data_IF_685635238635
#
_entry.id   IF_685635238635
#
_cell.length_a   1.000
_cell.length_b   1.000
_cell.length_c   1.000
_cell.angle_alpha   90.00
_cell.angle_beta   90.00
_cell.angle_gamma   90.00
#
_symmetry.space_group_name_H-M   'P 1'
#
loop_
_entity.id
_entity.type
_entity.pdbx_description
1 polymer ?
#
# COMPACT_ATOMS: atom_id res chain seq x y z
N UNK A 1 25.43 -20.41 18.61
CA UNK A 1 24.99 -20.55 17.66
C UNK A 1 23.98 -20.65 17.45
N UNK A 2 22.68 -19.68 17.72
CA UNK A 2 21.25 -19.95 17.94
C UNK A 2 19.95 -19.54 16.63
N UNK A 3 20.11 -20.67 16.02
CA UNK A 3 19.10 -19.95 14.74
C UNK A 3 17.88 -20.16 15.49
N UNK A 4 17.26 -18.92 15.12
CA UNK A 4 16.07 -18.58 15.92
C UNK A 4 15.07 -18.18 14.31
N UNK A 5 14.56 -18.82 14.01
CA UNK A 5 12.91 -18.70 13.11
C UNK A 5 12.83 -18.02 12.48
N UNK A 6 13.24 -18.16 11.38
CA UNK A 6 12.63 -17.66 9.76
C UNK A 6 11.36 -18.69 9.88
N UNK A 7 10.54 -17.50 10.16
CA UNK A 7 9.15 -17.81 9.75
C UNK A 7 9.06 -17.59 8.29
N UNK A 8 8.50 -18.65 7.39
CA UNK A 8 7.86 -19.07 6.55
C UNK A 8 6.87 -18.62 5.97
N UNK A 9 6.71 -17.23 6.35
CA UNK A 9 5.49 -16.24 6.20
C UNK A 9 5.84 -15.16 4.86
N UNK A 10 5.79 -15.24 3.49
CA UNK A 10 5.51 -14.15 2.61
C UNK A 10 6.27 -12.71 3.58
N UNK A 11 6.86 -11.54 2.69
CA UNK A 11 7.46 -10.50 3.06
C UNK A 11 6.44 -9.24 2.05
N UNK A 12 5.69 -9.08 3.02
CA UNK A 12 4.82 -8.42 2.35
C UNK A 12 5.08 -6.75 2.71
N UNK A 13 5.21 -5.69 1.99
CA UNK A 13 5.70 -4.60 1.84
C UNK A 13 3.99 -3.19 1.22
N UNK A 14 4.18 -2.67 2.42
CA UNK A 14 3.24 -1.25 2.04
C UNK A 14 3.31 -0.51 2.03
N UNK A 15 3.18 0.36 0.84
CA UNK A 15 3.87 1.80 0.44
C UNK A 15 2.34 2.45 0.27
N UNK A 16 2.23 3.58 0.78
CA UNK A 16 1.25 4.64 0.62
C UNK A 16 1.56 6.13 -0.20
N UNK A 17 1.23 6.45 -1.01
CA UNK A 17 1.08 7.89 -1.44
C UNK A 17 0.41 8.89 -0.44
N UNK A 18 1.07 9.03 0.53
CA UNK A 18 0.77 10.10 1.60
C UNK A 18 0.85 11.61 1.17
N UNK A 19 0.26 11.80 0.56
CA UNK A 19 0.88 12.96 0.06
C UNK A 19 -0.17 14.05 0.72
N UNK A 20 -0.36 15.26 0.40
CA UNK A 20 -1.71 16.14 1.04
C UNK A 20 -3.26 16.14 0.91
N UNK A 21 -3.08 15.70 -0.45
CA UNK A 21 -4.57 15.63 -0.51
C UNK A 21 -5.70 14.80 0.33
N UNK A 22 -6.71 15.04 0.25
CA UNK A 22 -7.70 13.83 1.13
C UNK A 22 -7.57 12.64 0.76
N UNK A 23 -7.62 12.17 -0.11
CA UNK A 23 -7.26 10.96 -1.31
C UNK A 23 -5.60 10.60 -0.46
N UNK A 24 -4.73 11.30 -0.73
CA UNK A 24 -3.51 10.84 0.46
C UNK A 24 -3.39 10.77 1.42
N UNK A 25 -4.32 11.52 2.19
CA UNK A 25 -4.71 11.56 4.18
C UNK A 25 -5.18 9.65 3.97
N UNK A 26 -6.76 9.46 2.94
CA UNK A 26 -7.01 8.12 2.90
C UNK A 26 -6.29 6.72 2.83
N UNK A 27 -5.10 6.85 1.79
CA UNK A 27 -4.12 6.32 1.62
C UNK A 27 -3.42 5.88 2.35
N UNK A 28 -2.96 6.89 2.94
CA UNK A 28 -2.01 6.78 4.32
C UNK A 28 -2.39 5.89 5.58
N UNK A 29 -4.01 6.62 5.82
CA UNK A 29 -4.76 5.68 7.16
C UNK A 29 -5.21 4.03 6.72
N UNK A 30 -5.63 3.82 5.11
CA UNK A 30 -5.83 2.78 4.79
C UNK A 30 -4.70 1.59 5.45
N UNK A 31 -3.50 2.29 4.35
CA UNK A 31 -2.14 1.68 4.77
C UNK A 31 -2.02 0.75 5.73
N UNK A 32 -1.99 1.78 7.32
CA UNK A 32 -2.08 1.75 8.43
C UNK A 32 -2.64 1.03 9.01
N UNK A 33 -4.07 0.93 8.55
CA UNK A 33 -5.00 -0.29 8.82
C UNK A 33 -4.63 -1.59 7.99
N UNK A 34 -4.28 -1.66 7.08
CA UNK A 34 -3.76 -3.10 6.62
C UNK A 34 -2.71 -3.56 7.41
N UNK A 35 -1.74 -2.79 7.53
CA UNK A 35 -0.67 -3.06 8.75
C UNK A 35 -1.05 -3.52 9.57
N UNK A 36 -2.30 -3.18 10.87
CA UNK A 36 -2.49 -3.20 12.15
C UNK A 36 -3.22 -4.32 11.85
N UNK A 37 -3.58 -4.52 11.15
CA UNK A 37 -4.69 -6.12 10.55
C UNK A 37 -3.31 -6.99 10.24
N UNK A 38 -2.41 -7.33 10.26
CA UNK A 38 -1.29 -8.03 9.55
C UNK A 38 -1.07 -8.40 8.58
N UNK A 39 -1.49 -7.72 7.14
CA UNK A 39 -1.14 -7.94 6.09
C UNK A 39 0.00 -7.69 5.09
N UNK A 40 0.65 -6.80 6.06
CA UNK A 40 2.14 -7.01 5.19
C UNK A 40 2.47 -5.60 6.31
N UNK A 41 3.77 -5.30 6.17
CA UNK A 41 4.79 -4.47 6.90
C UNK A 41 4.63 -3.26 5.98
N UNK A 42 4.98 -1.92 6.54
CA UNK A 42 4.50 -0.76 5.48
C UNK A 42 6.18 -0.07 5.80
N UNK A 43 6.16 0.48 4.84
CA UNK A 43 7.47 1.34 4.43
C UNK A 43 7.62 2.40 3.53
N UNK A 44 8.66 2.87 3.66
CA UNK A 44 8.85 4.25 3.10
C UNK A 44 9.02 4.42 1.20
N UNK A 45 7.33 5.15 1.07
CA UNK A 45 7.53 5.55 -0.67
C UNK A 45 8.64 6.82 -0.77
N UNK A 46 8.47 7.68 0.32
CA UNK A 46 9.36 8.57 -0.26
C UNK A 46 11.21 8.52 -0.24
N UNK A 47 11.43 7.46 0.49
CA UNK A 47 12.54 6.54 0.05
C UNK A 47 13.05 5.92 -1.24
N UNK A 48 12.15 5.18 -1.60
CA UNK A 48 11.79 4.24 -2.94
C UNK A 48 11.99 6.28 -4.00
N UNK A 49 11.07 7.16 -3.85
CA UNK A 49 11.52 7.93 -4.54
C UNK A 49 12.80 8.58 -4.35
N UNK A 50 13.73 8.52 -3.28
CA UNK A 50 14.80 9.29 -3.11
C UNK A 50 16.15 8.23 -3.90
N UNK A 51 15.55 7.17 -4.29
CA UNK A 51 16.37 5.96 -4.67
C UNK A 51 17.66 5.31 -3.53
N UNK A 52 16.73 5.64 -1.90
CA UNK A 52 17.68 4.94 -1.21
C UNK A 52 18.10 3.32 -1.42
N UNK A 53 19.19 3.22 -1.38
CA UNK A 53 19.39 1.51 -1.87
C UNK A 53 18.50 0.68 -1.22
N UNK A 54 19.00 0.76 0.49
CA UNK A 54 18.25 -0.03 1.04
C UNK A 54 16.85 -0.84 0.89
N UNK A 55 15.93 0.65 0.90
CA UNK A 55 14.39 0.69 0.42
C UNK A 55 14.08 -0.23 -0.95
N UNK A 56 15.21 -0.05 -1.91
CA UNK A 56 15.22 -0.35 -3.12
C UNK A 56 15.75 -1.72 -2.92
N UNK A 57 16.82 -2.37 -2.31
CA UNK A 57 17.04 -3.82 -2.63
C UNK A 57 15.88 -4.38 -1.48
N UNK A 58 15.32 -3.41 -0.49
CA UNK A 58 14.45 -4.51 -0.09
C UNK A 58 12.96 -4.65 -0.53
N UNK A 59 12.28 -3.80 -1.45
CA UNK A 59 11.44 -4.23 -2.14
C UNK A 59 11.58 -5.17 -3.46
N UNK A 60 12.94 -5.29 -3.82
CA UNK A 60 13.11 -6.20 -4.97
C UNK A 60 13.18 -7.68 -3.72
N UNK A 61 13.57 -7.71 -3.07
CA UNK A 61 13.69 -8.62 -2.46
C UNK A 61 12.14 -9.36 -1.48
N UNK A 62 11.06 -8.49 -1.55
CA UNK A 62 9.72 -8.92 -1.06
C UNK A 62 9.23 -9.77 -1.83
N UNK A 63 8.47 -10.97 -1.25
CA UNK A 63 7.52 -11.49 -2.06
C UNK A 63 6.46 -10.77 -2.68
N UNK A 64 6.05 -9.43 -1.84
CA UNK A 64 4.92 -8.81 -3.01
C UNK A 64 5.03 -7.47 -2.25
N UNK A 65 4.75 -6.84 -3.22
CA UNK A 65 4.88 -5.32 -2.51
C UNK A 65 3.33 -4.88 -2.87
N UNK A 66 2.93 -3.86 -2.06
CA UNK A 66 1.39 -3.06 -1.96
C UNK A 66 1.70 -2.09 -1.91
N UNK A 67 1.12 -1.65 -3.48
CA UNK A 67 1.52 0.65 -3.64
C UNK A 67 -0.23 0.68 -3.51
N UNK A 68 -0.42 1.75 -2.72
CA UNK A 68 -1.99 2.49 -2.63
C UNK A 68 -1.41 3.97 -2.93
N UNK A 69 -1.83 4.28 -3.40
CA UNK A 69 -2.20 5.49 -4.39
C UNK A 69 -3.16 6.19 -4.41
N UNK A 70 -3.59 7.23 -3.57
CA UNK A 70 -4.51 8.43 -3.63
C UNK A 70 -5.11 9.02 -4.76
N UNK A 71 -4.30 9.15 -5.90
CA UNK A 71 -4.72 10.21 -6.82
C UNK A 71 -4.25 9.83 -8.59
N UNK A 72 -4.66 10.60 -9.06
CA UNK A 72 -4.41 10.48 -10.58
C UNK A 72 -3.28 10.01 -10.90
N UNK A 73 -2.29 11.18 -10.03
CA UNK A 73 -0.54 11.10 -10.52
C UNK A 73 -0.03 9.83 -10.27
N UNK A 74 -0.43 8.75 -8.74
CA UNK A 74 0.21 7.32 -9.02
C UNK A 74 1.56 7.71 -8.50
N UNK A 75 1.85 8.59 -8.06
CA UNK A 75 3.06 8.78 -7.64
C UNK A 75 4.11 7.48 -6.98
N UNK A 76 3.51 6.77 -6.08
CA UNK A 76 3.89 5.16 -6.05
C UNK A 76 4.27 4.13 -7.48
N UNK A 77 3.25 3.89 -8.41
CA UNK A 77 3.23 3.31 -9.45
C UNK A 77 4.22 3.33 -10.18
N UNK A 78 4.37 5.10 -10.63
CA UNK A 78 5.46 5.66 -11.44
C UNK A 78 6.91 5.22 -10.72
N UNK A 79 6.82 5.41 -9.33
CA UNK A 79 7.89 5.18 -8.85
C UNK A 79 8.54 3.74 -8.91
N UNK A 80 7.80 2.69 -8.73
CA UNK A 80 7.85 1.53 -8.78
C UNK A 80 8.63 0.85 -10.25
N UNK A 81 7.44 1.75 -11.26
CA UNK A 81 8.15 0.80 -12.15
C UNK A 81 9.10 1.69 -13.25
N UNK A 82 9.79 2.72 -12.77
CA UNK A 82 10.97 3.02 -12.66
C UNK A 82 12.38 2.81 -12.03
N UNK A 83 11.82 1.81 -11.49
CA UNK A 83 12.93 0.98 -10.85
C UNK A 83 12.62 -0.39 -10.97
N UNK A 84 11.56 -0.44 -11.27
CA UNK A 84 11.63 -2.16 -12.17
C UNK A 84 11.24 -3.05 -10.86
N UNK A 85 10.93 -2.55 -9.99
CA UNK A 85 10.11 -3.51 -8.80
C UNK A 85 8.60 -4.03 -9.04
N UNK A 86 8.46 -4.97 -9.16
CA UNK A 86 6.89 -5.39 -9.31
C UNK A 86 6.15 -5.80 -7.91
N UNK A 87 4.75 -5.00 -8.27
CA UNK A 87 4.12 -4.97 -7.06
C UNK A 87 2.46 -4.90 -7.37
N UNK A 88 1.76 -4.59 -6.18
CA UNK A 88 0.04 -4.71 -6.84
C UNK A 88 -0.21 -3.39 -6.43
N UNK A 89 -1.21 -2.84 -7.21
CA UNK A 89 -1.77 -1.42 -7.64
C UNK A 89 -2.76 -1.50 -7.20
N UNK A 90 -3.20 -0.42 -5.63
CA UNK A 90 -4.45 -0.25 -5.21
C UNK A 90 -4.60 1.38 -5.51
N UNK A 91 -5.96 1.58 -5.88
CA UNK A 91 -6.05 3.34 -5.85
C UNK A 91 -7.31 4.01 -5.22
N UNK A 92 -7.36 4.72 -4.62
CA UNK A 92 -8.38 5.50 -3.60
C UNK A 92 -9.69 5.38 -4.52
N UNK A 93 -9.46 6.03 -5.50
CA UNK A 93 -10.39 6.24 -6.56
C UNK A 93 -11.49 4.78 -7.07
N UNK A 94 -10.93 3.89 -7.41
CA UNK A 94 -11.88 2.73 -7.26
C UNK A 94 -12.52 2.16 -6.45
N UNK A 95 -12.43 3.05 -5.41
CA UNK A 95 -13.48 2.41 -3.86
C UNK A 95 -14.17 4.35 -4.18
N UNK A 96 -14.53 4.80 -4.99
CA UNK A 96 -15.86 6.16 -5.02
C UNK A 96 -15.12 7.58 -4.27
N UNK A 97 -13.75 7.34 -4.23
CA UNK A 97 -12.83 8.83 -3.39
C UNK A 97 -12.63 9.83 -4.66
N UNK A 98 -13.31 10.85 -4.24
CA UNK A 98 -12.84 11.90 -5.49
C UNK A 98 -12.00 13.19 -4.55
N UNK A 99 -11.02 12.93 -5.26
CA UNK A 99 -9.70 14.63 -5.00
C UNK A 99 -10.52 16.12 -4.48
N UNK A 100 -11.01 16.39 -3.24
CA UNK A 100 -11.33 17.87 -2.85
C UNK A 100 -13.01 17.66 -3.18
N UNK A 101 -13.11 16.76 -3.10
CA UNK A 101 -14.85 16.05 -2.71
C UNK A 101 -14.99 15.26 -1.62
N UNK A 102 -14.76 14.34 -1.58
CA UNK A 102 -14.87 13.30 -0.53
C UNK A 102 -14.51 13.92 0.73
N UNK A 103 -15.07 13.19 1.82
CA UNK A 103 -14.40 13.76 3.42
C UNK A 103 -14.13 12.63 3.47
N UNK A 104 -12.77 12.71 3.96
CA UNK A 104 -12.46 11.67 5.00
C UNK A 104 -12.41 11.20 6.20
N UNK A 105 -13.77 10.41 6.68
CA UNK A 105 -14.02 10.30 8.14
C UNK A 105 -13.55 8.46 8.54
N UNK A 106 -13.69 8.23 9.98
CA UNK A 106 -13.24 6.75 10.13
C UNK A 106 -14.28 5.62 9.39
N UNK A 107 -15.48 6.11 9.11
CA UNK A 107 -16.16 4.87 8.47
C UNK A 107 -15.79 4.58 7.19
N UNK A 108 -15.65 5.71 6.28
CA UNK A 108 -14.81 5.66 4.88
C UNK A 108 -13.82 4.85 5.43
N UNK A 109 -12.89 5.25 6.23
CA UNK A 109 -11.95 4.87 6.15
C UNK A 109 -11.75 3.15 6.54
N UNK A 110 -12.49 2.78 7.19
CA UNK A 110 -13.18 1.36 7.68
C UNK A 110 -13.44 0.57 6.52
N UNK A 111 -14.13 1.10 5.60
CA UNK A 111 -15.21 0.84 4.65
C UNK A 111 -13.91 0.35 3.23
N UNK A 112 -13.34 1.40 2.61
CA UNK A 112 -12.10 1.05 2.37
C UNK A 112 -11.19 0.37 2.25
N UNK A 113 -10.86 0.12 3.69
CA UNK A 113 -9.76 -0.91 4.35
C UNK A 113 -10.22 -1.90 3.99
N UNK A 114 -11.30 -2.66 4.48
CA UNK A 114 -12.29 -3.53 4.19
C UNK A 114 -12.13 -4.18 2.87
N UNK A 115 -12.85 -3.42 2.11
CA UNK A 115 -12.63 -3.86 0.70
C UNK A 115 -11.37 -3.90 -0.13
N UNK A 116 -9.97 -3.20 0.16
CA UNK A 116 -8.67 -3.50 0.01
C UNK A 116 -8.20 -5.10 0.57
N UNK A 117 -8.22 -4.91 1.70
CA UNK A 117 -8.17 -6.51 2.05
C UNK A 117 -9.18 -7.87 1.72
N UNK A 118 -9.99 -7.34 1.02
CA UNK A 118 -10.67 -8.77 0.64
C UNK A 118 -10.13 -8.91 -1.07
N UNK A 119 -9.70 -8.08 -1.23
CA UNK A 119 -8.85 -7.27 -2.65
C UNK A 119 -7.43 -8.34 -2.86
N UNK A 120 -6.73 -8.36 -1.73
CA UNK A 120 -5.83 -8.76 -1.75
C UNK A 120 -5.57 -10.36 -1.16
N UNK A 121 -6.69 -10.52 -0.18
CA UNK A 121 -7.15 -11.76 0.17
C UNK A 121 -7.45 -12.97 -1.27
N UNK A 122 -8.19 -12.17 -2.22
CA UNK A 122 -8.76 -12.86 -3.24
C UNK A 122 -9.75 -13.31 -2.83
N UNK A 123 -10.91 -12.41 -1.65
CA UNK A 123 -12.16 -12.78 -1.13
C UNK A 123 -13.05 -11.82 -2.49
N UNK A 124 -12.99 -12.31 -3.73
CA UNK A 124 -14.20 -11.93 -4.42
C UNK A 124 -15.31 -12.41 -4.15
N UNK A 125 -16.51 -11.75 -3.40
CA UNK A 125 -17.77 -11.52 -2.97
C UNK A 125 -18.38 -11.52 -4.85
N UNK A 126 -18.16 -12.92 -5.53
CA UNK A 126 -18.69 -13.09 -6.66
C UNK A 126 -20.24 -12.34 -6.52
N UNK A 127 -20.79 -11.20 -7.64
CA UNK A 127 -21.80 -10.74 -7.69
C UNK A 127 -22.43 -11.21 -9.23
#
# INVERSE_FOLDING_TARGET
MACDCMSDAPVKLIYACSGVSNTGLLADRVARGLMRIGLGKMTCLAAMGAAHSGFVESAKAADENIVIDGCQIACGKRIFEQKGVSFIHLKTSDFGVEKGKTEVDDDLVTDVQRQMASRLLGLEEGG
#
